data_IF_343307679450
#
_entry.id   IF_343307679450
#
_cell.length_a   1.000
_cell.length_b   1.000
_cell.length_c   1.000
_cell.angle_alpha   90.00
_cell.angle_beta   90.00
_cell.angle_gamma   90.00
#
_symmetry.space_group_name_H-M   'P 1'
#
loop_
_entity.id
_entity.type
_entity.pdbx_description
1 polymer ?
#
# COMPACT_ATOMS: atom_id res chain seq x y z
N UNK A 1 -7.24 43.23 7.45
CA UNK A 1 -6.22 42.16 6.93
C UNK A 1 -6.58 40.45 7.65
N UNK A 2 -7.55 40.16 6.51
CA UNK A 2 -7.65 38.85 6.94
C UNK A 2 -7.13 38.02 6.73
N UNK A 3 -6.38 37.10 7.72
CA UNK A 3 -5.32 35.59 7.64
C UNK A 3 -5.75 35.10 6.64
N UNK A 4 -5.42 34.60 5.73
CA UNK A 4 -5.73 33.78 4.36
C UNK A 4 -5.17 32.49 5.46
N UNK A 5 -6.61 31.17 5.75
CA UNK A 5 -6.33 30.37 6.21
C UNK A 5 -5.84 28.98 5.10
N UNK A 6 -4.31 28.93 5.79
CA UNK A 6 -3.45 27.79 5.30
C UNK A 6 -4.12 26.73 4.98
N UNK A 7 -4.83 26.12 3.89
CA UNK A 7 -5.49 25.16 3.65
C UNK A 7 -4.97 23.87 4.22
N UNK A 8 -5.29 23.32 5.06
CA UNK A 8 -4.86 21.79 5.50
C UNK A 8 -4.91 21.05 4.65
N UNK A 9 -3.59 20.32 4.13
CA UNK A 9 -3.72 19.59 3.20
C UNK A 9 -4.34 18.19 3.87
N UNK A 10 -5.28 17.97 3.78
CA UNK A 10 -6.31 16.26 3.80
C UNK A 10 -5.45 15.19 3.40
N UNK A 11 -5.34 14.25 4.34
CA UNK A 11 -4.33 13.32 4.30
C UNK A 11 -4.60 12.35 2.43
N UNK A 12 -5.70 12.24 1.64
CA UNK A 12 -5.96 11.92 0.32
C UNK A 12 -4.90 12.84 -0.58
N UNK A 13 -4.38 13.76 -0.28
CA UNK A 13 -3.60 14.39 -1.30
C UNK A 13 -2.50 13.43 -1.15
N UNK A 14 -1.85 12.71 -0.43
CA UNK A 14 -0.61 11.83 0.20
C UNK A 14 -0.78 10.30 -0.49
N UNK A 15 -1.90 10.12 -0.51
CA UNK A 15 -2.42 8.96 -1.39
C UNK A 15 -1.81 8.45 -2.60
N UNK A 16 -0.45 7.59 -2.87
CA UNK A 16 -0.42 7.46 -4.16
C UNK A 16 -0.27 5.87 -4.64
N UNK A 17 -0.43 6.03 -5.87
CA UNK A 17 -0.35 4.49 -6.26
C UNK A 17 1.06 3.78 -6.85
N UNK A 18 1.46 2.74 -6.64
CA UNK A 18 2.53 1.36 -6.88
C UNK A 18 2.00 0.63 -7.79
N UNK A 19 2.64 0.29 -9.32
CA UNK A 19 2.00 -0.91 -9.67
C UNK A 19 3.30 -1.68 -9.43
N UNK A 20 3.37 -3.12 -8.89
CA UNK A 20 4.40 -4.33 -9.14
C UNK A 20 3.61 -5.69 -10.01
N UNK A 21 4.59 -5.60 -10.40
CA UNK A 21 4.60 -7.17 -10.73
C UNK A 21 5.19 -8.55 -9.96
N UNK A 22 5.01 -9.69 -9.93
CA UNK A 22 5.45 -10.50 -9.34
C UNK A 22 6.72 -11.56 -9.74
N UNK A 23 7.25 -11.54 -8.75
CA UNK A 23 8.47 -12.88 -9.50
C UNK A 23 8.08 -13.99 -9.82
N UNK A 24 9.16 -14.84 -10.75
CA UNK A 24 8.33 -15.77 -11.34
C UNK A 24 7.76 -16.79 -10.24
N UNK A 25 8.52 -16.86 -8.45
CA UNK A 25 8.44 -17.59 -7.82
C UNK A 25 7.04 -16.70 -7.29
N UNK A 26 6.06 -16.19 -7.40
CA UNK A 26 5.19 -15.08 -7.20
C UNK A 26 5.58 -14.15 -5.94
N UNK A 27 6.41 -14.01 -5.49
CA UNK A 27 6.97 -13.42 -4.56
C UNK A 27 7.45 -11.61 -5.29
N UNK A 28 7.05 -10.52 -3.78
CA UNK A 28 6.17 -9.28 -4.01
C UNK A 28 7.68 -8.25 -3.24
N UNK A 29 8.43 -9.10 -3.00
CA UNK A 29 9.48 -8.54 -2.53
C UNK A 29 9.55 -7.60 -1.10
N UNK A 30 8.00 -7.61 -0.50
CA UNK A 30 7.72 -6.69 0.84
C UNK A 30 6.70 -7.51 2.02
N UNK A 31 6.90 -6.93 2.90
CA UNK A 31 6.20 -7.82 4.32
C UNK A 31 4.69 -7.22 4.69
N UNK A 32 3.79 -7.60 4.60
CA UNK A 32 2.76 -6.87 5.07
C UNK A 32 2.20 -6.88 6.87
N UNK A 33 1.43 -6.74 7.53
CA UNK A 33 2.07 -6.25 8.90
C UNK A 33 0.16 -5.35 9.03
N UNK A 34 -0.07 -5.65 10.42
CA UNK A 34 -1.53 -5.54 10.78
C UNK A 34 -2.77 -5.94 10.60
N UNK A 35 -3.48 -5.44 10.70
CA UNK A 35 -5.03 -6.41 10.18
C UNK A 35 -6.19 -5.74 10.92
N UNK A 36 -7.31 -5.91 10.54
CA UNK A 36 -8.20 -5.74 11.44
C UNK A 36 -8.72 -6.90 12.77
N UNK A 37 -7.66 -7.93 12.73
CA UNK A 37 -7.76 -9.05 14.02
C UNK A 37 -6.59 -8.41 14.75
N UNK A 38 -6.24 -7.24 14.75
CA UNK A 38 -5.38 -6.46 15.64
C UNK A 38 -5.71 -5.14 16.49
N UNK A 39 -7.23 -4.83 15.46
CA UNK A 39 -7.35 -2.95 15.82
C UNK A 39 -6.22 -2.45 14.99
N UNK A 40 -5.51 -2.75 13.81
CA UNK A 40 -5.03 -1.91 12.91
C UNK A 40 -5.25 -2.16 11.65
N UNK A 41 -4.85 -1.07 10.49
CA UNK A 41 -4.56 -0.97 9.56
C UNK A 41 -3.73 -2.03 9.19
N UNK A 42 -4.15 -2.70 7.72
CA UNK A 42 -3.08 -3.55 7.13
C UNK A 42 -1.66 -2.08 5.93
N UNK A 43 -0.46 -2.54 6.65
CA UNK A 43 0.37 -1.58 6.49
C UNK A 43 1.53 -2.20 5.98
N UNK A 44 2.71 -1.65 5.08
CA UNK A 44 3.70 -2.03 4.56
C UNK A 44 5.00 -2.60 5.53
N UNK A 45 5.09 -3.61 6.14
CA UNK A 45 6.39 -3.40 6.91
C UNK A 45 7.84 -3.80 6.37
N UNK A 46 8.87 -4.51 6.43
CA UNK A 46 10.32 -4.48 5.50
C UNK A 46 9.78 -5.19 4.80
N UNK A 47 10.25 -3.39 3.44
CA UNK A 47 10.68 -3.42 2.03
C UNK A 47 12.40 -3.79 1.52
N UNK A 48 12.04 -5.02 1.20
CA UNK A 48 13.49 -5.67 0.34
C UNK A 48 13.77 -5.07 -0.48
N UNK A 49 14.85 -4.40 -0.27
CA UNK A 49 15.33 -3.43 -2.35
C UNK A 49 16.15 -4.58 -2.80
N UNK A 50 15.74 -4.61 -4.31
CA UNK A 50 15.99 -5.15 -5.41
C UNK A 50 15.54 -6.27 -5.70
N UNK A 51 14.16 -6.62 -4.64
CA UNK A 51 13.03 -8.50 -4.75
C UNK A 51 12.22 -7.40 -4.90
N UNK A 52 11.71 -6.11 -4.98
CA UNK A 52 10.18 -5.54 -5.97
C UNK A 52 10.52 -5.62 -7.06
N UNK A 53 9.71 -6.28 -7.75
CA UNK A 53 9.59 -5.61 -9.80
C UNK A 53 8.74 -4.62 -9.75
N UNK A 54 9.06 -3.34 -9.78
CA UNK A 54 8.24 -1.95 -10.10
C UNK A 54 7.99 -1.74 -11.44
N UNK A 55 7.05 -1.92 -11.90
CA UNK A 55 5.70 -1.37 -13.19
C UNK A 55 6.48 -0.03 -13.01
N UNK A 56 6.99 0.39 -14.38
CA UNK A 56 7.33 1.80 -14.47
C UNK A 56 8.11 2.78 -13.82
N UNK A 57 7.53 4.02 -14.19
CA UNK A 57 8.68 5.17 -13.51
C UNK A 57 7.24 5.76 -12.61
N UNK A 58 6.42 4.95 -11.98
CA UNK A 58 5.81 5.78 -10.58
C UNK A 58 6.64 5.71 -8.85
N UNK A 59 5.48 5.83 -7.84
CA UNK A 59 6.06 5.73 -6.61
C UNK A 59 6.73 4.31 -6.28
N UNK A 60 7.05 4.68 -5.49
CA UNK A 60 8.23 3.11 -4.29
C UNK A 60 7.81 2.83 -3.39
N UNK A 61 7.61 2.07 -2.70
CA UNK A 61 7.22 1.20 -1.61
C UNK A 61 7.74 2.11 -0.83
N UNK A 62 7.28 2.69 0.48
CA UNK A 62 8.00 3.02 1.53
C UNK A 62 7.56 2.18 2.87
N UNK A 63 8.70 1.76 3.61
CA UNK A 63 7.92 1.21 4.62
C UNK A 63 7.29 1.63 5.46
N UNK A 64 6.29 1.42 6.12
CA UNK A 64 5.32 1.65 7.56
C UNK A 64 4.32 2.53 6.91
N UNK A 65 3.50 2.53 5.87
CA UNK A 65 2.83 3.26 4.85
C UNK A 65 1.62 2.59 5.02
N UNK A 66 0.52 3.17 5.08
CA UNK A 66 -0.82 2.38 5.25
C UNK A 66 -1.27 1.39 3.59
N UNK A 67 -1.75 0.69 3.49
CA UNK A 67 -2.19 -0.08 2.24
C UNK A 67 -3.67 -0.18 2.61
N UNK A 68 -4.60 0.46 1.45
CA UNK A 68 -5.53 1.27 1.12
C UNK A 68 -6.72 0.18 0.38
N UNK A 69 -5.88 -0.12 -1.19
CA UNK A 69 -6.20 -0.52 -1.82
C UNK A 69 -5.52 -1.64 -2.47
N UNK A 70 -5.97 -2.76 -3.27
CA UNK A 70 -4.98 -4.02 -4.25
C UNK A 70 -5.81 -3.81 -5.38
N UNK A 71 -5.80 -3.59 -6.14
CA UNK A 71 -6.55 -3.87 -7.43
C UNK A 71 -7.93 -3.11 -7.47
N UNK A 72 -8.08 -2.22 -6.85
CA UNK A 72 -9.37 -1.30 -6.79
C UNK A 72 -10.07 -2.39 -5.70
N UNK A 73 -9.46 -3.35 -5.12
CA UNK A 73 -10.17 -3.84 -3.46
C UNK A 73 -9.86 -3.34 -2.42
N UNK A 74 -10.24 -2.31 -2.12
CA UNK A 74 -9.96 -2.02 -0.61
C UNK A 74 -9.89 -2.86 0.53
N UNK A 75 -8.86 -2.88 0.98
CA UNK A 75 -8.51 -3.59 2.51
C UNK A 75 -8.43 -2.87 3.63
N UNK A 76 -8.49 -1.71 3.34
CA UNK A 76 -8.54 -0.75 4.94
C UNK A 76 -10.11 -1.27 5.76
N UNK A 77 -9.86 -2.58 6.96
CA UNK A 77 -10.50 -3.35 7.75
C UNK A 77 -10.98 -4.54 7.20
N UNK A 78 -9.57 -5.55 6.50
CA UNK A 78 -9.66 -6.99 6.22
C UNK A 78 -8.98 -7.10 7.06
N UNK A 79 -8.62 -8.55 7.51
CA UNK A 79 -7.78 -9.52 8.37
C UNK A 79 -6.37 -9.47 7.70
N UNK A 80 -5.63 -9.61 8.23
CA UNK A 80 -4.39 -9.75 7.48
C UNK A 80 -3.88 -10.75 6.44
N UNK A 81 -4.84 -12.01 6.97
CA UNK A 81 -5.17 -13.29 6.19
C UNK A 81 -6.05 -13.00 4.33
N UNK A 82 -6.90 -12.19 4.94
CA UNK A 82 -7.71 -11.77 3.52
C UNK A 82 -6.98 -10.53 2.91
N UNK A 83 -6.33 -10.05 3.26
CA UNK A 83 -5.58 -8.89 2.55
C UNK A 83 -4.63 -9.75 1.81
N UNK A 84 -3.55 -10.61 2.44
CA UNK A 84 -2.82 -11.38 1.62
C UNK A 84 -3.48 -12.59 0.60
N UNK A 85 -4.76 -13.26 1.09
CA UNK A 85 -5.66 -13.79 -0.11
C UNK A 85 -5.82 -12.59 -1.14
N UNK A 86 -6.77 -11.39 -1.30
CA UNK A 86 -6.87 -10.53 -1.95
C UNK A 86 -5.21 -10.27 -2.56
N UNK A 87 -4.10 -10.21 -2.55
CA UNK A 87 -2.88 -10.14 -3.20
C UNK A 87 -2.71 -11.67 -3.76
N UNK A 88 -2.64 -12.30 -3.15
CA UNK A 88 -2.38 -13.19 -3.93
C UNK A 88 -3.56 -14.20 -5.31
N UNK A 89 -4.62 -13.45 -5.08
CA UNK A 89 -5.87 -14.02 -5.90
C UNK A 89 -6.28 -13.12 -7.24
N UNK A 90 -5.61 -11.58 -6.99
CA UNK A 90 -5.32 -10.53 -8.19
C UNK A 90 -4.58 -10.83 -9.04
N UNK A 91 -4.75 -10.19 -10.00
CA UNK A 91 -4.15 -10.84 -11.34
C UNK A 91 -3.25 -9.59 -11.61
N UNK A 92 -1.93 -9.68 -12.35
CA UNK A 92 -0.97 -9.17 -12.93
C UNK A 92 -1.27 -7.85 -13.74
N UNK A 93 -0.84 -6.33 -13.56
CA UNK A 93 -0.02 -6.06 -12.39
C UNK A 93 -0.87 -6.14 -11.24
N UNK A 94 -0.25 -5.68 -9.65
CA UNK A 94 -0.54 -5.46 -9.08
C UNK A 94 -0.49 -3.76 -8.47
N UNK A 95 -1.71 -2.96 -8.19
CA UNK A 95 -1.65 -1.67 -8.05
C UNK A 95 -2.06 -1.86 -6.20
N UNK A 96 -1.41 -1.00 -6.07
CA UNK A 96 -1.32 -1.04 -4.51
C UNK A 96 -1.99 0.84 -4.15
N UNK A 97 -2.97 1.06 -3.67
CA UNK A 97 -2.79 2.44 -3.08
C UNK A 97 -2.56 2.68 -1.83
N UNK A 98 -1.18 3.43 -1.35
CA UNK A 98 -0.65 3.69 -0.10
C UNK A 98 -0.57 4.74 0.21
N UNK A 99 -0.85 5.20 1.63
CA UNK A 99 -0.43 6.40 2.40
C UNK A 99 0.44 6.41 3.70
N UNK A 100 1.25 7.26 4.11
CA UNK A 100 2.13 7.36 4.74
C UNK A 100 1.42 8.29 5.46
N UNK A 101 1.55 7.42 6.99
CA UNK A 101 1.09 8.19 8.31
C UNK A 101 2.16 9.25 9.35
N UNK A 102 1.17 10.71 9.94
CA UNK A 102 2.14 11.55 10.06
C UNK A 102 2.60 10.85 11.82
#
# INVERSE_FOLDING_TARGET
>A
MSKGLKKKSHWTSRVHEIVLGRSPEGQLGFELRGGAENGQFPYLGDVRPGQVAYEGGGSRLVPEELLLEVNETPVAGLTLRDVLAVIKHCKDPLRLKCVKQE
#
